data_IF_925063355195
#
_entry.id   IF_925063355195
#
_cell.length_a   1.000
_cell.length_b   1.000
_cell.length_c   1.000
_cell.angle_alpha   90.00
_cell.angle_beta   90.00
_cell.angle_gamma   90.00
#
_symmetry.space_group_name_H-M   'P 1'
#
loop_
_entity.id
_entity.type
_entity.pdbx_description
1 polymer ?
#
# COMPACT_ATOMS: atom_id res chain seq x y z
N UNK A 1 -14.93 -2.99 7.80
CA UNK A 1 -16.14 -3.02 8.65
C UNK A 1 -17.02 -4.16 9.17
N UNK A 2 -17.53 -4.69 8.48
CA UNK A 2 -17.84 -6.62 8.76
C UNK A 2 -17.16 -7.30 9.06
N UNK A 3 -16.14 -7.32 8.73
CA UNK A 3 -15.05 -8.55 8.92
C UNK A 3 -13.89 -7.68 10.25
N UNK A 4 -13.90 -6.54 10.39
CA UNK A 4 -13.04 -6.12 12.09
C UNK A 4 -13.90 -6.57 12.65
N UNK A 5 -15.75 -6.47 13.04
CA UNK A 5 -15.97 -7.00 13.63
C UNK A 5 -16.22 -8.32 14.52
N UNK A 6 -16.51 -8.80 13.30
CA UNK A 6 -16.38 -10.10 13.60
C UNK A 6 -14.66 -10.83 14.11
N UNK A 7 -13.69 -10.37 13.78
CA UNK A 7 -12.28 -10.77 14.06
C UNK A 7 -12.20 -10.42 15.93
N UNK A 8 -13.14 -8.96 15.95
CA UNK A 8 -12.52 -8.50 17.32
C UNK A 8 -13.33 -9.18 18.35
N UNK A 9 -15.02 -9.74 17.66
CA UNK A 9 -15.57 -10.50 18.58
C UNK A 9 -15.23 -11.95 19.32
N UNK A 10 -13.94 -12.51 18.14
CA UNK A 10 -13.40 -13.63 18.29
C UNK A 10 -11.75 -13.70 19.18
N UNK A 11 -11.60 -12.24 19.64
CA UNK A 11 -11.00 -11.71 20.67
C UNK A 11 -9.39 -11.66 19.84
N UNK A 12 -9.61 -11.41 18.61
CA UNK A 12 -8.91 -11.19 17.59
C UNK A 12 -7.58 -9.67 18.02
N UNK A 13 -6.92 -9.48 17.87
CA UNK A 13 -5.80 -8.07 17.59
C UNK A 13 -6.30 -8.06 15.88
N UNK A 14 -6.82 -6.25 16.04
CA UNK A 14 -7.00 -6.15 14.35
C UNK A 14 -7.11 -4.77 14.12
N UNK A 15 -5.91 -4.77 13.23
CA UNK A 15 -5.40 -3.09 12.93
C UNK A 15 -6.10 -3.39 11.03
N UNK A 16 -6.58 -1.72 10.98
CA UNK A 16 -7.07 -1.39 9.18
C UNK A 16 -5.65 -0.28 8.78
N UNK A 17 -5.89 -1.06 7.58
CA UNK A 17 -4.89 -0.69 6.79
C UNK A 17 -5.67 -0.17 5.71
N UNK A 18 -5.33 1.46 5.45
CA UNK A 18 -6.07 2.47 4.97
C UNK A 18 -5.27 3.20 3.97
N UNK A 19 -5.49 2.97 2.53
CA UNK A 19 -5.07 3.87 1.74
C UNK A 19 -5.46 5.17 1.62
N UNK A 20 -4.77 6.50 1.41
CA UNK A 20 -4.80 7.39 1.39
C UNK A 20 -5.51 8.48 1.11
N UNK A 21 -7.03 7.63 0.10
CA UNK A 21 -8.00 8.57 -0.86
C UNK A 21 -9.09 8.82 -0.18
N UNK A 22 -9.57 9.25 -0.94
CA UNK A 22 -10.58 9.30 -0.75
C UNK A 22 -11.98 8.19 -0.15
N UNK A 23 -11.56 6.75 -0.39
CA UNK A 23 -12.46 6.19 0.20
C UNK A 23 -11.72 5.41 1.66
N UNK A 24 -10.14 5.67 1.36
CA UNK A 24 -9.96 5.26 2.82
C UNK A 24 -10.50 6.71 3.64
N UNK A 25 -10.37 7.44 3.66
CA UNK A 25 -10.51 8.90 4.19
C UNK A 25 -12.01 9.21 5.11
N UNK A 26 -12.58 8.41 4.01
CA UNK A 26 -14.47 7.79 4.61
C UNK A 26 -14.52 7.17 5.36
N UNK A 27 -13.69 5.60 4.95
CA UNK A 27 -13.75 4.98 5.81
C UNK A 27 -13.13 5.03 7.54
N UNK A 28 -11.97 6.05 7.68
CA UNK A 28 -11.09 6.73 8.66
C UNK A 28 -12.59 7.55 9.22
N UNK A 29 -13.06 7.81 8.81
CA UNK A 29 -14.40 9.00 9.68
C UNK A 29 -15.80 8.44 10.15
N UNK A 30 -15.38 6.66 10.04
CA UNK A 30 -16.63 6.12 10.28
C UNK A 30 -16.80 5.68 11.58
N UNK A 31 -17.61 6.24 12.65
CA UNK A 31 -17.55 6.36 14.38
C UNK A 31 -17.40 4.83 14.29
N UNK A 32 -18.29 3.90 13.75
CA UNK A 32 -17.96 2.45 14.23
C UNK A 32 -16.70 1.95 13.66
N UNK A 33 -16.15 2.12 12.72
CA UNK A 33 -14.41 1.84 12.77
C UNK A 33 -14.05 2.28 14.18
N UNK A 34 -13.56 3.58 14.47
CA UNK A 34 -13.15 4.22 15.57
C UNK A 34 -13.75 3.68 17.25
N UNK A 35 -15.37 3.41 16.89
CA UNK A 35 -15.74 2.24 18.37
C UNK A 35 -14.88 0.61 18.56
N UNK A 36 -14.54 0.32 17.17
CA UNK A 36 -14.24 -1.02 17.09
C UNK A 36 -12.71 -0.98 17.15
N UNK A 37 -11.92 0.15 16.68
CA UNK A 37 -10.36 0.41 16.43
C UNK A 37 -9.75 1.15 16.97
N UNK A 38 -9.63 1.38 17.78
CA UNK A 38 -8.90 2.72 18.63
C UNK A 38 -7.85 3.50 17.64
N UNK A 39 -7.66 4.62 17.50
CA UNK A 39 -6.80 5.22 16.62
C UNK A 39 -5.28 4.96 16.28
N UNK A 40 -4.52 3.94 17.25
CA UNK A 40 -3.32 3.69 16.94
C UNK A 40 -3.55 2.29 16.00
N UNK A 41 -4.88 1.58 15.99
CA UNK A 41 -4.99 0.38 15.32
C UNK A 41 -5.50 1.03 13.93
N UNK A 42 -5.87 2.09 13.28
CA UNK A 42 -6.01 2.46 11.96
C UNK A 42 -4.43 3.31 11.46
N UNK A 43 -4.06 2.56 10.15
CA UNK A 43 -2.69 2.94 9.78
C UNK A 43 -3.06 3.27 8.68
N UNK A 44 -2.49 4.33 7.91
CA UNK A 44 -2.30 5.24 6.78
C UNK A 44 -1.36 5.14 5.94
N UNK A 45 -1.81 5.04 4.52
CA UNK A 45 -0.47 4.58 3.42
C UNK A 45 0.28 5.86 3.37
N UNK A 46 -0.04 6.85 3.12
CA UNK A 46 0.65 8.23 2.99
C UNK A 46 0.85 8.54 4.43
N UNK A 47 1.54 7.87 5.73
CA UNK A 47 2.76 7.87 7.06
C UNK A 47 3.58 7.48 6.35
N UNK A 48 3.71 6.59 5.56
CA UNK A 48 5.00 5.97 5.16
C UNK A 48 5.10 5.98 3.45
N UNK A 49 4.71 6.83 3.01
CA UNK A 49 5.20 7.30 1.20
C UNK A 49 5.55 8.78 1.78
N UNK A 50 6.98 9.08 0.93
CA UNK A 50 6.92 10.47 0.73
C UNK A 50 7.05 11.04 -0.26
N UNK A 51 5.87 12.07 -0.34
CA UNK A 51 5.95 13.11 -1.23
C UNK A 51 4.78 12.88 -2.24
N UNK A 52 3.90 11.76 -1.97
CA UNK A 52 2.91 11.03 -3.41
C UNK A 52 1.51 11.94 -2.32
N UNK A 53 1.22 12.32 -3.48
CA UNK A 53 -0.33 12.93 -2.80
C UNK A 53 -1.74 11.99 -2.57
N UNK A 54 -2.59 11.70 -2.22
CA UNK A 54 -3.38 10.13 -1.77
C UNK A 54 -2.58 9.17 -1.86
N UNK A 55 -1.53 9.18 -1.42
CA UNK A 55 -0.87 7.54 -1.66
C UNK A 55 -1.71 6.56 -1.58
N UNK A 56 -1.92 5.18 -2.30
CA UNK A 56 -2.10 3.97 -2.41
C UNK A 56 -1.33 3.02 -1.82
N UNK A 57 -1.43 1.78 -1.56
CA UNK A 57 -0.26 1.11 -1.00
C UNK A 57 0.62 0.83 -1.73
N UNK A 58 0.57 0.84 -3.54
CA UNK A 58 1.05 0.40 -4.53
C UNK A 58 2.26 1.23 -4.63
N UNK A 59 2.06 2.80 -3.64
CA UNK A 59 3.24 3.55 -3.57
C UNK A 59 4.18 3.54 -3.00
N UNK A 60 3.89 2.71 -2.10
CA UNK A 60 5.41 2.00 -1.67
C UNK A 60 6.66 1.51 -1.87
N UNK A 61 6.31 1.11 -3.25
CA UNK A 61 7.06 0.43 -4.50
C UNK A 61 6.91 1.11 -5.52
N UNK A 62 7.18 2.20 -5.44
CA UNK A 62 7.06 3.07 -6.88
C UNK A 62 7.80 2.88 -8.22
N UNK A 63 8.98 2.91 -7.76
CA UNK A 63 10.15 2.70 -8.86
C UNK A 63 9.95 0.93 -9.70
N UNK A 64 10.13 -0.11 -8.45
CA UNK A 64 10.09 -1.87 -8.73
C UNK A 64 8.86 -1.27 -9.48
N UNK A 65 7.50 -1.42 -9.24
CA UNK A 65 6.51 -1.54 -9.55
C UNK A 65 6.72 -1.03 -10.92
N UNK A 66 7.04 0.49 -11.38
CA UNK A 66 7.08 1.10 -12.61
C UNK A 66 8.01 0.43 -13.62
N UNK A 67 8.87 -0.52 -12.61
CA UNK A 67 9.28 -1.53 -13.85
C UNK A 67 9.23 -3.04 -14.17
N UNK A 68 8.17 -3.25 -13.18
CA UNK A 68 7.49 -4.10 -13.15
C UNK A 68 6.02 -4.37 -13.61
N UNK A 69 5.74 -3.19 -14.10
CA UNK A 69 4.38 -3.33 -14.96
C UNK A 69 4.56 -2.90 -16.15
N UNK A 70 5.94 -2.32 -16.71
CA UNK A 70 6.48 -2.17 -18.00
C UNK A 70 6.85 -3.85 -18.50
N UNK A 71 7.48 -4.53 -17.56
CA UNK A 71 8.38 -5.65 -18.07
C UNK A 71 7.34 -7.03 -17.99
N UNK A 72 6.70 -6.86 -16.83
CA UNK A 72 5.26 -8.23 -16.97
C UNK A 72 4.35 -7.80 -17.39
N UNK A 73 3.85 -6.40 -17.31
CA UNK A 73 2.12 -6.14 -17.72
C UNK A 73 1.93 -5.21 -18.72
N UNK A 74 3.37 -5.06 -19.57
CA UNK A 74 3.07 -4.71 -21.05
C UNK A 74 2.63 -3.17 -20.73
N UNK A 75 2.70 -2.66 -19.63
CA UNK A 75 2.33 -1.08 -19.23
C UNK A 75 3.38 -0.40 -18.84
N UNK A 76 4.20 0.19 -20.21
CA UNK A 76 5.06 0.94 -19.71
C UNK A 76 4.84 2.68 -19.67
N UNK A 77 4.96 3.04 -18.45
CA UNK A 77 5.11 4.46 -17.88
C UNK A 77 6.23 4.61 -16.69
N UNK A 78 6.98 4.13 -16.90
CA UNK A 78 8.29 4.67 -16.13
C UNK A 78 8.80 5.70 -15.85
N UNK A 79 9.13 6.36 -17.39
CA UNK A 79 9.05 8.10 -17.49
C UNK A 79 8.52 8.53 -17.00
N UNK A 80 6.81 8.85 -16.41
CA UNK A 80 5.64 9.21 -16.47
C UNK A 80 5.80 9.49 -14.80
N UNK A 81 6.00 7.98 -14.35
CA UNK A 81 6.08 7.63 -12.86
C UNK A 81 7.32 8.57 -12.38
N UNK A 82 7.68 8.88 -13.20
CA UNK A 82 9.38 9.35 -12.31
C UNK A 82 9.26 10.81 -12.21
N UNK A 83 8.59 11.47 -13.25
CA UNK A 83 8.38 12.44 -13.79
C UNK A 83 7.07 13.38 -13.00
N UNK A 84 6.01 12.81 -12.42
CA UNK A 84 4.79 12.65 -11.49
C UNK A 84 5.05 12.11 -10.28
N UNK A 85 5.82 12.60 -9.43
CA UNK A 85 6.36 11.43 -8.24
C UNK A 85 4.81 12.29 -7.49
N UNK A 86 3.80 13.28 -7.35
CA UNK A 86 3.10 13.43 -6.41
C UNK A 86 1.93 12.66 -6.62
N UNK A 87 1.83 12.13 -7.82
CA UNK A 87 0.72 11.10 -8.70
C UNK A 87 0.24 10.09 -8.35
N UNK A 88 -0.19 9.20 -7.54
CA UNK A 88 -0.43 8.10 -7.17
C UNK A 88 -0.32 6.91 -8.31
N UNK A 89 0.50 5.96 -8.43
CA UNK A 89 1.00 5.11 -9.46
C UNK A 89 -0.43 4.45 -10.29
N UNK A 90 -1.31 4.25 -9.62
CA UNK A 90 -2.64 3.11 -10.15
C UNK A 90 -2.73 4.26 -11.13
N UNK A 91 -3.11 5.45 -10.73
CA UNK A 91 -3.39 6.54 -11.31
C UNK A 91 -3.03 6.89 -12.84
N UNK A 92 -1.40 7.27 -12.57
CA UNK A 92 -0.75 6.99 -13.48
C UNK A 92 -0.88 6.06 -14.93
N UNK A 93 -1.10 5.05 -14.48
CA UNK A 93 -1.05 3.61 -15.33
C UNK A 93 -2.70 3.52 -15.81
N UNK A 94 -3.32 3.78 -14.75
CA UNK A 94 -4.80 3.82 -15.49
C UNK A 94 -5.14 4.85 -16.70
N UNK A 95 -4.28 5.60 -16.72
CA UNK A 95 -4.78 7.01 -17.57
C UNK A 95 -4.14 6.54 -19.09
N UNK A 96 -3.18 6.30 -18.57
CA UNK A 96 -2.42 6.04 -19.85
C UNK A 96 -2.64 4.40 -20.45
N UNK A 97 -2.83 3.15 -19.83
CA UNK A 97 -3.14 2.28 -20.39
C UNK A 97 -4.49 1.41 -20.02
N UNK A 98 -5.20 0.37 -21.17
CA UNK A 98 -6.27 0.08 -21.18
C UNK A 98 -6.34 -1.29 -20.14
N UNK A 99 -7.33 -1.50 -19.62
CA UNK A 99 -6.86 -3.22 -19.05
C UNK A 99 -6.20 -2.69 -18.08
N UNK A 100 -6.05 -1.63 -17.17
CA UNK A 100 -5.34 -1.94 -15.83
C UNK A 100 -5.70 -2.55 -14.43
N UNK A 101 -5.17 -3.21 -14.03
CA UNK A 101 -5.53 -4.25 -13.17
C UNK A 101 -4.51 -3.97 -11.64
N UNK A 102 -5.08 -3.66 -10.62
CA UNK A 102 -4.11 -4.13 -9.21
C UNK A 102 -3.94 -5.13 -8.99
N UNK A 103 -4.90 -6.18 -9.62
CA UNK A 103 -4.75 -7.50 -8.94
C UNK A 103 -3.17 -8.05 -10.16
N UNK A 104 -3.30 -7.84 -11.12
CA UNK A 104 -2.38 -8.55 -12.23
C UNK A 104 -0.85 -7.57 -11.79
N UNK A 105 -0.99 -6.37 -11.05
CA UNK A 105 0.39 -5.72 -10.98
C UNK A 105 1.04 -6.45 -9.63
N UNK A 106 -0.28 -6.57 -8.96
CA UNK A 106 0.48 -7.16 -7.38
C UNK A 106 0.74 -8.63 -7.75
N UNK A 107 0.23 -9.54 -8.33
CA UNK A 107 0.74 -10.62 -8.87
C UNK A 107 2.13 -10.88 -9.43
N UNK A 108 1.98 -9.69 -10.65
CA UNK A 108 3.23 -9.61 -11.34
C UNK A 108 4.56 -9.13 -10.09
N UNK A 109 4.63 -8.45 -9.38
CA UNK A 109 5.21 -8.25 -8.28
C UNK A 109 5.25 -8.89 -7.27
N UNK A 110 4.55 -9.38 -6.85
CA UNK A 110 4.91 -10.81 -5.80
C UNK A 110 5.96 -12.12 -6.59
N UNK A 111 5.85 -12.32 -8.13
CA UNK A 111 7.04 -13.06 -8.78
C UNK A 111 7.91 -12.31 -8.76
N UNK A 112 8.04 -11.35 -9.12
CA UNK A 112 9.20 -10.59 -9.43
C UNK A 112 9.77 -10.62 -8.21
N UNK A 113 9.62 -10.30 -7.00
CA UNK A 113 9.98 -10.10 -5.81
C UNK A 113 10.66 -11.36 -5.48
N UNK A 114 9.70 -12.45 -5.21
CA UNK A 114 10.40 -14.12 -5.45
C UNK A 114 11.63 -14.32 -6.23
N UNK A 115 11.76 -13.97 -6.97
CA UNK A 115 12.91 -13.92 -8.25
C UNK A 115 14.13 -13.15 -7.98
N UNK A 116 14.19 -11.86 -7.37
CA UNK A 116 15.09 -10.76 -7.60
C UNK A 116 15.27 -10.54 -5.89
N UNK A 117 14.75 -11.18 -4.76
CA UNK A 117 14.64 -10.71 -3.43
C UNK A 117 14.87 -9.56 -3.11
N UNK A 118 14.78 -9.03 -2.03
CA UNK A 118 14.15 -8.03 -1.53
C UNK A 118 15.07 -6.78 -1.28
N UNK A 119 16.37 -7.55 -1.15
CA UNK A 119 17.76 -6.70 -1.97
C UNK A 119 17.69 -5.78 -2.78
N UNK A 120 16.82 -6.16 -4.07
CA UNK A 120 16.15 -5.36 -5.45
C UNK A 120 15.51 -4.40 -5.29
N UNK A 121 14.60 -4.07 -4.03
CA UNK A 121 14.10 -3.12 -3.94
C UNK A 121 14.74 -1.80 -3.64
N UNK A 122 14.66 -0.24 -4.17
CA UNK A 122 15.43 0.86 -4.37
C UNK A 122 15.32 1.00 -2.16
N UNK A 123 16.23 2.26 -1.41
CA UNK A 123 16.65 1.71 -0.04
C UNK A 123 15.07 3.05 0.25
N UNK A 124 14.53 3.79 -0.72
CA UNK A 124 13.43 4.43 -0.36
C UNK A 124 11.97 3.72 0.11
N UNK A 125 12.03 2.59 -0.65
CA UNK A 125 11.21 1.41 -0.78
C UNK A 125 11.46 0.57 0.35
N UNK A 126 12.93 0.19 0.46
CA UNK A 126 12.71 -0.25 1.83
C UNK A 126 12.45 0.21 3.39
N UNK A 127 12.79 1.49 3.45
CA UNK A 127 12.17 2.20 4.05
C UNK A 127 10.84 2.19 4.49
N UNK A 128 10.22 2.73 3.01
CA UNK A 128 8.77 2.93 3.22
C UNK A 128 8.35 1.42 3.77
N UNK A 129 8.58 0.72 3.41
CA UNK A 129 7.95 -1.16 3.66
C UNK A 129 8.32 -1.43 5.17
N UNK A 130 9.41 -0.94 5.61
CA UNK A 130 9.85 -1.51 7.31
C UNK A 130 9.17 -0.21 7.91
N UNK A 131 8.86 0.58 7.94
CA UNK A 131 8.12 2.25 8.38
C UNK A 131 7.01 1.16 8.43
N UNK A 132 5.62 0.70 7.95
CA UNK A 132 4.67 0.26 7.77
C UNK A 132 4.33 -0.87 8.94
N UNK A 133 5.59 -2.14 8.25
CA UNK A 133 5.36 -2.96 9.09
C UNK A 133 6.15 -2.41 10.54
N UNK A 134 6.97 -1.54 10.61
CA UNK A 134 6.70 -1.72 12.08
C UNK A 134 5.48 -0.90 12.23
N UNK A 135 5.07 0.35 12.16
CA UNK A 135 3.78 0.24 12.28
C UNK A 135 2.49 -0.75 12.70
N UNK A 136 2.43 -1.58 11.78
CA UNK A 136 1.36 -2.95 11.55
C UNK A 136 1.87 -3.48 12.73
N UNK A 137 3.30 -4.19 13.34
CA UNK A 137 3.73 -4.77 14.51
C UNK A 137 3.19 -4.27 15.80
N UNK A 138 3.34 -2.89 15.83
CA UNK A 138 2.97 -1.92 17.14
C UNK A 138 1.72 -2.11 17.06
N UNK A 139 0.72 -2.39 16.02
CA UNK A 139 -0.71 -1.73 16.24
C UNK A 139 -1.53 -3.20 16.81
N UNK A 140 -0.82 -4.22 16.37
CA UNK A 140 -0.82 -5.67 16.55
C UNK A 140 -0.32 -5.98 17.85
N UNK A 141 0.77 -5.36 18.39
CA UNK A 141 1.63 -5.54 19.52
C UNK A 141 2.21 -7.06 19.78
N UNK A 142 2.92 -6.78 17.96
CA UNK A 142 3.89 -8.44 18.01
C UNK A 142 5.07 -7.54 18.55
N UNK A 143 5.83 -8.30 19.36
CA UNK A 143 7.06 -8.01 19.74
C UNK A 143 8.06 -8.23 18.20
N UNK A 144 9.01 -7.39 17.79
CA UNK A 144 9.85 -7.65 16.53
C UNK A 144 10.43 -8.43 16.98
N UNK A 145 10.13 -9.46 15.66
CA UNK A 145 11.46 -10.86 15.29
C UNK A 145 12.85 -10.28 15.25
#
# INVERSE_FOLDING_TARGET
>A
MYYSTILTSQNLTVAALLDSDAAGDRAAQQEALWQLLTTKRILRTGDHVSGVQRAEIEDLFRASLGVVSRDECGWDSVSTISKQSQRPIMEILADEHTGVSKWKLARAFVRWLALNGVDALTEGEHRAWTSLVAAANKALNVEPL
#
